data_IF_018732499571
#
_entry.id   IF_018732499571
#
_cell.length_a   1.000
_cell.length_b   1.000
_cell.length_c   1.000
_cell.angle_alpha   90.00
_cell.angle_beta   90.00
_cell.angle_gamma   90.00
#
_symmetry.space_group_name_H-M   'P 1'
#
loop_
_entity.id
_entity.type
_entity.pdbx_description
1 polymer ?
#
# COMPACT_ATOMS: atom_id res chain seq x y z
N UNK A 1 3.51 15.72 -21.59
CA UNK A 1 3.26 14.66 -21.13
C UNK A 1 1.95 14.45 -20.32
N UNK A 2 1.74 13.02 -20.83
CA UNK A 2 0.09 12.25 -20.47
C UNK A 2 0.31 11.74 -19.19
N UNK A 3 -0.78 11.69 -18.17
CA UNK A 3 -0.44 10.92 -16.94
C UNK A 3 -0.94 9.39 -17.11
N UNK A 4 0.12 8.43 -17.11
CA UNK A 4 -0.48 7.27 -16.74
C UNK A 4 -1.04 6.90 -15.91
N UNK A 5 -2.72 6.22 -16.17
CA UNK A 5 -3.27 6.42 -15.38
C UNK A 5 -3.83 4.70 -14.64
N UNK A 6 -2.66 4.02 -15.29
CA UNK A 6 -2.38 2.56 -14.62
C UNK A 6 -0.68 2.54 -13.94
N UNK A 7 -0.95 2.30 -12.44
CA UNK A 7 0.58 2.03 -11.38
C UNK A 7 1.41 0.74 -12.18
N UNK A 8 0.63 0.04 -12.83
CA UNK A 8 2.03 -0.95 -13.39
C UNK A 8 2.49 -0.46 -14.66
N UNK A 9 1.97 -0.12 -15.46
CA UNK A 9 2.56 0.97 -16.76
C UNK A 9 2.99 1.79 -16.41
N UNK A 10 2.72 2.66 -15.38
CA UNK A 10 3.69 3.92 -14.78
C UNK A 10 5.36 3.14 -14.10
N UNK A 11 5.41 1.99 -13.39
CA UNK A 11 6.23 1.83 -12.88
C UNK A 11 6.70 0.69 -13.64
N UNK A 12 6.38 0.33 -15.24
CA UNK A 12 7.03 -0.55 -16.20
C UNK A 12 6.94 -2.18 -15.74
N UNK A 13 6.31 -2.72 -14.63
CA UNK A 13 5.71 -3.98 -14.55
C UNK A 13 4.80 -4.46 -14.91
N UNK A 14 5.08 -5.77 -14.98
CA UNK A 14 3.48 -6.94 -15.51
C UNK A 14 2.34 -6.48 -14.21
N UNK A 15 0.89 -6.53 -14.76
CA UNK A 15 -0.13 -6.58 -13.88
C UNK A 15 -0.25 -7.85 -13.24
N UNK A 16 0.42 -8.28 -11.97
CA UNK A 16 0.36 -8.93 -11.12
C UNK A 16 0.56 -9.05 -9.70
N UNK A 17 -0.13 -10.09 -8.74
CA UNK A 17 0.61 -9.82 -7.63
C UNK A 17 1.54 -10.33 -6.89
N UNK A 18 2.44 -11.03 -7.69
CA UNK A 18 4.17 -11.26 -7.25
C UNK A 18 5.02 -10.59 -8.00
N UNK A 19 5.33 -9.81 -7.43
CA UNK A 19 5.88 -8.50 -7.52
C UNK A 19 7.53 -7.96 -7.06
N UNK A 20 8.74 -8.00 -7.70
CA UNK A 20 9.98 -7.95 -6.94
C UNK A 20 10.06 -6.22 -6.47
N UNK A 21 9.98 -6.19 -5.42
CA UNK A 21 9.92 -4.93 -4.50
C UNK A 21 11.29 -3.77 -4.94
N UNK A 22 12.51 -4.38 -5.38
CA UNK A 22 13.68 -4.01 -5.85
C UNK A 22 13.29 -3.82 -7.34
N UNK A 23 12.39 -4.27 -8.19
CA UNK A 23 12.33 -4.04 -9.21
C UNK A 23 11.43 -2.62 -9.41
N UNK A 24 10.21 -2.64 -8.45
CA UNK A 24 9.75 -1.52 -8.09
C UNK A 24 10.41 -0.24 -7.82
N UNK A 25 10.64 -0.43 -6.70
CA UNK A 25 11.90 0.77 -6.02
C UNK A 25 13.21 1.42 -7.41
N UNK A 26 13.77 0.13 -7.91
CA UNK A 26 14.58 1.07 -9.14
C UNK A 26 13.63 1.26 -10.45
N UNK A 27 12.44 1.12 -10.79
CA UNK A 27 12.04 1.72 -12.31
C UNK A 27 11.28 3.13 -11.31
N UNK A 28 10.99 2.93 -10.29
CA UNK A 28 10.15 4.51 -9.23
C UNK A 28 11.82 5.62 -9.28
N UNK A 29 12.74 5.20 -8.76
CA UNK A 29 13.85 5.95 -8.73
C UNK A 29 14.09 6.72 -10.30
N UNK A 30 14.23 5.67 -11.47
CA UNK A 30 14.24 6.17 -12.71
C UNK A 30 13.57 7.58 -13.15
N UNK A 31 12.38 7.11 -13.01
CA UNK A 31 11.02 7.95 -13.06
C UNK A 31 11.33 9.12 -12.56
N UNK A 32 11.42 8.87 -10.84
CA UNK A 32 11.46 10.24 -10.23
C UNK A 32 12.93 11.15 -10.10
N UNK A 33 13.91 10.50 -10.76
CA UNK A 33 14.99 11.35 -11.34
C UNK A 33 14.30 12.33 -12.69
N UNK A 34 13.75 11.38 -13.39
CA UNK A 34 13.52 12.05 -14.77
C UNK A 34 12.82 13.37 -14.60
N UNK A 35 11.37 12.90 -13.58
CA UNK A 35 10.22 13.65 -13.60
C UNK A 35 10.35 14.61 -11.83
N UNK A 36 11.48 15.05 -11.04
CA UNK A 36 11.65 15.29 -10.22
C UNK A 36 10.91 17.24 -10.01
N UNK A 37 10.29 17.46 -9.24
CA UNK A 37 10.10 18.87 -9.52
C UNK A 37 11.29 19.83 -9.20
N UNK A 38 12.23 19.75 -8.50
CA UNK A 38 13.74 20.45 -8.50
C UNK A 38 14.05 20.75 -9.91
N UNK A 39 14.04 19.96 -11.17
CA UNK A 39 14.28 19.59 -12.48
C UNK A 39 13.83 20.50 -13.35
N UNK A 40 12.43 21.09 -13.09
CA UNK A 40 11.62 22.44 -12.98
C UNK A 40 11.43 23.45 -12.92
N UNK A 41 12.30 23.67 -11.96
CA UNK A 41 11.75 24.56 -11.04
C UNK A 41 12.27 26.52 -11.85
N UNK A 42 13.24 25.85 -13.13
CA UNK A 42 13.40 27.09 -13.73
C UNK A 42 12.28 27.50 -14.82
N UNK A 43 11.18 26.46 -15.20
CA UNK A 43 10.20 25.96 -16.04
C UNK A 43 8.83 26.83 -16.17
N UNK A 44 8.40 26.68 -17.04
CA UNK A 44 6.99 27.11 -16.72
C UNK A 44 6.25 27.06 -15.57
N UNK A 45 4.81 27.63 -15.36
CA UNK A 45 4.48 27.31 -14.03
C UNK A 45 3.15 25.65 -13.99
N UNK A 46 3.08 26.64 -15.75
CA UNK A 46 2.33 24.57 -16.05
C UNK A 46 3.30 23.77 -15.99
N UNK A 47 4.43 23.51 -16.42
CA UNK A 47 5.35 22.49 -16.58
C UNK A 47 5.67 22.10 -14.97
N UNK A 48 6.00 23.13 -14.23
CA UNK A 48 6.13 22.81 -12.68
C UNK A 48 5.19 22.06 -12.32
N UNK A 49 4.04 22.32 -12.44
CA UNK A 49 2.47 22.28 -11.88
C UNK A 49 2.48 20.05 -12.66
N UNK A 50 3.08 20.24 -13.58
CA UNK A 50 2.93 19.16 -14.39
C UNK A 50 4.04 17.64 -13.84
N UNK A 51 5.24 18.33 -13.72
CA UNK A 51 6.06 17.09 -12.83
C UNK A 51 5.85 17.05 -11.36
N UNK A 52 5.25 18.27 -10.74
CA UNK A 52 4.71 17.78 -9.17
C UNK A 52 3.81 16.73 -9.16
N UNK A 53 2.80 16.59 -10.11
CA UNK A 53 1.51 16.05 -10.25
C UNK A 53 2.20 14.11 -10.93
N UNK A 54 3.17 14.13 -11.87
CA UNK A 54 4.13 13.34 -11.92
C UNK A 54 4.72 12.27 -10.71
N UNK A 55 5.34 13.47 -10.17
CA UNK A 55 5.78 12.69 -9.07
C UNK A 55 5.03 12.63 -7.82
N UNK A 56 3.85 12.98 -7.07
CA UNK A 56 2.79 12.14 -7.12
C UNK A 56 2.64 10.99 -7.65
N UNK A 57 2.47 10.85 -8.47
CA UNK A 57 1.47 9.78 -8.90
C UNK A 57 2.50 8.69 -8.99
N UNK A 58 3.93 8.67 -9.13
CA UNK A 58 5.20 7.45 -9.20
C UNK A 58 4.74 7.28 -7.98
N UNK A 59 4.75 8.36 -6.86
CA UNK A 59 4.99 7.93 -5.18
C UNK A 59 3.44 6.82 -4.66
N UNK A 60 2.16 7.44 -5.41
CA UNK A 60 1.62 6.96 -5.21
C UNK A 60 1.14 5.58 -5.33
N UNK A 61 1.30 5.34 -6.95
CA UNK A 61 2.03 4.02 -7.45
C UNK A 61 2.57 3.33 -6.74
N UNK A 62 4.06 3.42 -6.65
CA UNK A 62 4.83 2.83 -5.72
C UNK A 62 4.26 2.38 -4.59
N UNK A 63 3.98 3.31 -3.55
CA UNK A 63 2.81 2.95 -1.91
C UNK A 63 2.19 1.58 -2.41
N UNK A 64 0.99 1.99 -3.58
CA UNK A 64 -0.01 1.23 -3.46
C UNK A 64 1.25 -0.21 -4.14
N UNK A 65 2.10 -0.60 -5.06
CA UNK A 65 2.17 -1.66 -5.39
C UNK A 65 2.87 -2.21 -4.17
N UNK A 66 3.67 -1.91 -3.56
CA UNK A 66 4.85 -2.50 -2.51
C UNK A 66 4.07 -3.07 -1.05
N UNK A 67 2.31 -2.47 -1.36
CA UNK A 67 1.72 -2.98 -0.07
C UNK A 67 1.12 -4.08 -0.27
N UNK A 68 0.80 -5.00 -0.27
CA UNK A 68 0.51 -6.29 -0.77
C UNK A 68 -0.83 -6.17 -0.78
N UNK A 69 -1.38 -5.63 0.22
CA UNK A 69 -3.38 -5.56 0.31
C UNK A 69 -3.81 -4.49 -0.24
N UNK A 70 -2.41 -3.27 -0.47
CA UNK A 70 -3.52 -2.21 -1.60
C UNK A 70 -2.86 -2.67 -3.06
N UNK A 71 -1.79 -3.21 -3.46
CA UNK A 71 -1.70 -4.32 -4.40
C UNK A 71 -3.36 -5.01 -4.85
N UNK A 72 -3.18 -6.06 -4.04
CA UNK A 72 -4.29 -6.63 -4.06
C UNK A 72 -5.86 -6.04 -4.06
N UNK A 73 -6.14 -4.90 -3.45
CA UNK A 73 -7.09 -3.99 -3.69
C UNK A 73 -7.35 -3.33 -5.20
N UNK A 74 -5.99 -2.70 -5.67
CA UNK A 74 -5.82 -2.48 -7.28
C UNK A 74 -6.10 -3.01 -8.36
N UNK A 75 -5.36 -4.57 -8.00
CA UNK A 75 -5.78 -5.86 -8.86
C UNK A 75 -7.05 -5.87 -9.25
N UNK A 76 -7.54 -5.55 -8.28
CA UNK A 76 -9.29 -6.16 -8.32
C UNK A 76 -9.93 -4.94 -9.13
N UNK A 77 -9.94 -3.92 -8.28
CA UNK A 77 -10.61 -2.48 -8.75
C UNK A 77 -10.21 -2.68 -10.66
N UNK A 78 -9.27 -2.87 -11.19
CA UNK A 78 -8.61 -2.66 -12.58
C UNK A 78 -9.81 -3.73 -12.99
N UNK A 79 -9.90 -4.72 -12.54
CA UNK A 79 -11.48 -5.98 -13.16
C UNK A 79 -12.72 -5.48 -13.04
N UNK A 80 -12.72 -3.73 -12.52
CA UNK A 80 -13.98 -3.64 -12.20
C UNK A 80 -14.94 -4.04 -10.75
N UNK A 81 -13.73 -5.06 -10.03
CA UNK A 81 -14.01 -5.48 -8.68
C UNK A 81 -13.85 -4.24 -7.50
N UNK A 82 -15.18 -3.63 -6.95
CA UNK A 82 -14.56 -3.34 -5.58
C UNK A 82 -15.04 -3.85 -4.16
N UNK A 83 -13.57 -4.11 -3.64
CA UNK A 83 -13.73 -4.38 -1.79
C UNK A 83 -14.18 -3.25 -1.30
N UNK A 84 -15.79 -3.92 -0.44
CA UNK A 84 -16.00 -3.12 0.52
C UNK A 84 -15.93 -3.84 1.63
N UNK A 85 -14.49 -3.65 2.38
CA UNK A 85 -14.11 -3.69 3.68
C UNK A 85 -15.26 -4.44 4.35
N UNK A 86 -16.03 -2.93 4.57
CA UNK A 86 -17.17 -3.01 5.89
C UNK A 86 -17.70 -3.73 5.57
N UNK A 87 -18.55 -3.98 4.79
CA UNK A 87 -19.52 -4.98 4.49
C UNK A 87 -19.64 -6.41 4.14
N UNK A 88 -18.03 -6.91 3.69
CA UNK A 88 -17.49 -8.46 4.04
C UNK A 88 -17.47 -8.84 5.23
N UNK A 89 -16.38 -7.80 5.84
CA UNK A 89 -16.16 -8.52 7.35
C UNK A 89 -17.50 -8.71 8.01
N UNK A 90 -18.25 -7.73 8.37
CA UNK A 90 -19.66 -8.14 8.96
C UNK A 90 -20.45 -9.72 8.66
N UNK A 91 -20.00 -10.52 7.77
CA UNK A 91 -20.48 -11.47 7.32
C UNK A 91 -19.44 -12.87 7.91
N UNK A 92 -18.56 -13.01 8.42
CA UNK A 92 -17.72 -13.67 9.27
C UNK A 92 -17.64 -13.54 10.47
N UNK A 93 -18.59 -14.06 11.22
CA UNK A 93 -18.67 -13.92 12.90
C UNK A 93 -17.32 -14.54 13.54
N UNK A 94 -16.92 -15.88 12.79
CA UNK A 94 -15.73 -16.55 13.64
C UNK A 94 -14.49 -15.52 13.65
N UNK A 95 -14.14 -15.12 12.17
CA UNK A 95 -13.62 -14.07 12.04
C UNK A 95 -13.46 -12.74 13.06
N UNK A 96 -14.97 -12.41 13.22
CA UNK A 96 -14.91 -10.94 14.11
C UNK A 96 -14.74 -11.42 15.54
N UNK A 97 -14.77 -12.74 15.74
CA UNK A 97 -14.98 -13.20 17.45
C UNK A 97 -13.23 -12.88 17.41
N UNK A 98 -12.82 -13.75 16.58
CA UNK A 98 -11.10 -13.55 16.92
C UNK A 98 -10.64 -12.47 16.64
N UNK A 99 -11.03 -11.25 15.43
CA UNK A 99 -10.77 -10.27 16.43
C UNK A 99 -10.70 -9.39 17.40
N UNK A 100 -12.00 -9.43 18.01
CA UNK A 100 -12.42 -9.09 19.49
C UNK A 100 -11.68 -9.91 20.39
N UNK A 101 -11.29 -10.90 20.46
CA UNK A 101 -10.60 -11.42 21.56
C UNK A 101 -9.02 -11.12 21.32
N UNK A 102 -8.29 -11.01 19.74
CA UNK A 102 -6.93 -10.54 19.98
C UNK A 102 -6.68 -9.14 20.16
N UNK A 103 -8.23 -8.15 20.73
CA UNK A 103 -8.09 -6.69 21.22
C UNK A 103 -8.49 -6.87 22.73
N UNK A 104 -9.23 -7.69 23.30
CA UNK A 104 -8.92 -7.78 24.28
C UNK A 104 -7.86 -8.20 24.72
N UNK A 105 -6.99 -9.16 24.81
CA UNK A 105 -5.71 -9.69 24.96
C UNK A 105 -4.57 -8.47 24.85
N UNK A 106 -5.16 -7.52 23.71
CA UNK A 106 -3.91 -6.61 23.56
C UNK A 106 -4.06 -5.56 24.69
N UNK A 107 -5.37 -5.26 25.26
CA UNK A 107 -5.97 -4.45 26.29
C UNK A 107 -5.43 -4.83 27.63
N UNK A 108 -5.74 -5.78 27.82
CA UNK A 108 -5.45 -6.42 29.01
C UNK A 108 -3.63 -6.77 29.04
N UNK A 109 -2.76 -6.86 28.13
CA UNK A 109 -1.73 -7.20 28.19
C UNK A 109 -0.57 -5.40 28.44
N UNK A 110 -1.57 -5.01 27.89
CA UNK A 110 -1.13 -2.83 27.96
C UNK A 110 -1.76 -2.42 29.38
N UNK A 111 -2.89 -2.99 30.26
CA UNK A 111 -3.10 -2.47 31.30
C UNK A 111 -2.55 -2.71 32.25
N UNK A 112 -1.88 -4.51 32.53
CA UNK A 112 -0.56 -4.99 33.37
C UNK A 112 0.80 -4.38 32.74
N UNK A 113 1.08 -3.85 31.95
CA UNK A 113 2.72 -3.83 31.42
C UNK A 113 2.65 -4.94 30.96
N UNK A 114 2.52 -5.83 30.52
CA UNK A 114 2.75 -7.22 30.57
C UNK A 114 3.87 -7.36 29.09
N UNK A 115 5.00 -7.19 28.89
CA UNK A 115 5.72 -6.72 27.55
C UNK A 115 5.87 -8.89 27.23
N UNK A 116 6.07 -9.58 27.93
CA UNK A 116 6.05 -11.10 27.30
C UNK A 116 4.77 -11.00 26.42
N UNK A 117 3.49 -10.77 27.32
CA UNK A 117 2.38 -10.96 26.95
C UNK A 117 1.73 -10.39 25.43
N UNK A 118 2.58 -9.30 25.45
CA UNK A 118 2.49 -8.10 24.08
C UNK A 118 3.36 -8.72 23.00
N UNK A 119 4.86 -9.48 23.18
CA UNK A 119 5.41 -9.97 22.51
C UNK A 119 4.80 -11.43 21.92
N UNK A 120 4.43 -12.28 22.70
CA UNK A 120 3.73 -13.44 22.44
C UNK A 120 2.69 -13.13 21.34
N UNK A 121 1.56 -12.00 21.97
CA UNK A 121 0.65 -11.47 20.92
C UNK A 121 1.27 -11.11 19.25
N UNK A 122 2.15 -10.51 19.57
CA UNK A 122 2.70 -10.20 18.19
C UNK A 122 3.34 -11.25 16.85
N UNK A 123 4.05 -12.27 17.68
CA UNK A 123 4.23 -13.68 16.96
C UNK A 123 2.95 -14.02 16.81
N UNK A 124 1.90 -14.31 17.30
CA UNK A 124 0.66 -15.02 16.86
C UNK A 124 0.24 -14.18 15.90
N UNK A 125 -0.48 -13.07 15.88
CA UNK A 125 -1.18 -12.18 15.34
C UNK A 125 0.06 -12.44 13.73
N UNK A 126 1.47 -12.00 13.39
CA UNK A 126 2.41 -12.26 12.58
C UNK A 126 2.10 -13.80 11.84
N UNK A 127 2.20 -14.87 12.68
CA UNK A 127 2.30 -16.37 12.02
C UNK A 127 0.67 -16.45 11.82
N UNK A 128 -0.32 -15.93 12.30
CA UNK A 128 -1.85 -16.10 11.32
C UNK A 128 -2.05 -15.23 10.24
N UNK A 129 -1.06 -13.96 9.94
CA UNK A 129 -1.57 -13.06 9.01
C UNK A 129 0.02 -12.65 7.69
N UNK A 130 1.03 -13.76 7.79
CA UNK A 130 2.16 -13.50 7.29
C UNK A 130 1.73 -13.82 5.71
#
# INVERSE_FOLDING_TARGET
>A
MQLEQDYFRLLGVAPQFDLDSSVLKQNARKLQREYHPDRYASHTPQEQRLAAQVSAQINSALATLLDPVRRANYLLQRQGIEINAQTHTERDTDFLMQQMALRETLEEARMNADVDALDALAEQVQGAYA
#
